data_IF_069514065168
#
_entry.id   IF_069514065168
#
_cell.length_a   1.000
_cell.length_b   1.000
_cell.length_c   1.000
_cell.angle_alpha   90.00
_cell.angle_beta   90.00
_cell.angle_gamma   90.00
#
_symmetry.space_group_name_H-M   'P 1'
#
loop_
_entity.id
_entity.type
_entity.pdbx_description
1 polymer ?
#
# COMPACT_ATOMS: atom_id res chain seq x y z
N UNK A 1 9.73 -5.01 -18.70
CA UNK A 1 11.02 -4.68 -17.75
C UNK A 1 10.91 -3.54 -17.91
N UNK A 2 11.78 -2.46 -17.08
CA UNK A 2 11.56 -1.06 -16.37
C UNK A 2 13.10 -0.65 -16.77
N UNK A 3 14.15 -1.19 -17.16
CA UNK A 3 15.98 -0.14 -17.57
C UNK A 3 15.93 0.70 -16.86
N UNK A 4 16.38 0.53 -15.10
CA UNK A 4 16.62 1.76 -14.34
C UNK A 4 17.48 2.53 -14.93
N UNK A 5 18.49 2.23 -16.26
CA UNK A 5 19.61 2.85 -16.09
C UNK A 5 18.97 4.10 -17.35
N UNK A 6 18.00 3.70 -18.12
CA UNK A 6 17.07 4.82 -18.93
C UNK A 6 16.67 5.97 -18.26
N UNK A 7 16.21 5.38 -16.93
CA UNK A 7 15.82 6.28 -15.68
C UNK A 7 15.97 7.21 -15.67
N UNK A 8 17.80 6.47 -14.83
CA UNK A 8 18.99 7.37 -14.06
C UNK A 8 19.24 8.67 -14.59
N UNK A 9 18.99 8.36 -16.25
CA UNK A 9 19.53 9.38 -17.14
C UNK A 9 18.33 10.73 -17.71
N UNK A 10 16.79 10.14 -17.38
CA UNK A 10 15.77 10.88 -17.69
C UNK A 10 15.73 11.95 -16.72
N UNK A 11 15.91 12.73 -17.30
CA UNK A 11 15.39 14.30 -16.65
C UNK A 11 13.43 14.02 -15.93
N UNK A 12 13.10 14.00 -15.06
CA UNK A 12 11.75 14.10 -14.59
C UNK A 12 11.93 15.42 -13.62
N UNK A 13 10.66 15.80 -13.12
CA UNK A 13 10.55 16.79 -12.20
C UNK A 13 10.48 16.21 -10.52
N UNK A 14 9.76 14.70 -10.80
CA UNK A 14 9.58 14.25 -9.43
C UNK A 14 9.65 12.63 -9.86
N UNK A 15 10.75 11.30 -9.03
CA UNK A 15 10.29 10.10 -9.27
C UNK A 15 9.46 9.67 -8.24
N UNK A 16 8.50 8.59 -8.12
CA UNK A 16 8.27 7.99 -6.67
C UNK A 16 7.99 6.17 -7.79
N UNK A 17 8.53 5.90 -6.38
CA UNK A 17 9.34 4.25 -6.97
C UNK A 17 8.46 3.50 -5.62
N UNK A 18 8.30 1.89 -6.36
CA UNK A 18 7.72 1.30 -5.51
C UNK A 18 8.58 -0.21 -5.41
N UNK A 19 8.15 -0.32 -7.01
CA UNK A 19 9.18 -1.39 -7.42
C UNK A 19 10.31 -1.48 -7.72
N UNK A 20 11.22 -2.43 -7.82
CA UNK A 20 12.63 -2.33 -8.08
C UNK A 20 12.93 -3.59 -9.51
N UNK A 21 14.23 -3.18 -10.07
CA UNK A 21 14.53 -4.20 -11.14
C UNK A 21 15.11 -5.46 -10.59
N UNK A 22 15.77 -5.08 -9.55
CA UNK A 22 16.81 -6.00 -8.19
C UNK A 22 16.54 -6.36 -7.42
N UNK A 23 15.25 -5.97 -6.51
CA UNK A 23 14.87 -6.44 -5.30
C UNK A 23 15.54 -7.72 -4.73
N UNK A 24 15.81 -7.62 -3.14
CA UNK A 24 16.15 -6.48 -1.97
C UNK A 24 17.28 -5.63 -2.69
N UNK A 25 17.87 -5.97 -3.70
CA UNK A 25 19.19 -5.28 -4.53
C UNK A 25 19.19 -4.01 -5.09
N UNK A 26 18.19 -3.14 -4.69
CA UNK A 26 17.67 -1.74 -4.78
C UNK A 26 19.29 -0.75 -5.47
N UNK A 27 18.49 -0.15 -7.12
CA UNK A 27 19.08 0.80 -7.49
C UNK A 27 19.85 2.31 -6.13
N UNK A 28 20.43 2.34 -5.52
CA UNK A 28 20.30 3.60 -4.77
C UNK A 28 20.29 4.82 -5.33
N UNK A 29 21.10 4.87 -6.44
CA UNK A 29 21.65 6.22 -6.92
C UNK A 29 19.80 6.75 -7.55
N UNK A 30 19.16 5.40 -8.31
CA UNK A 30 17.72 6.36 -8.33
C UNK A 30 16.98 6.29 -6.52
N UNK A 31 16.93 5.34 -5.89
CA UNK A 31 16.52 5.94 -4.58
C UNK A 31 17.04 6.98 -3.89
N UNK A 32 18.11 7.30 -3.99
CA UNK A 32 18.49 8.69 -3.33
C UNK A 32 18.02 10.10 -4.07
N UNK A 33 17.66 10.01 -5.54
CA UNK A 33 17.32 10.76 -6.22
C UNK A 33 15.50 10.94 -6.33
N UNK A 34 14.60 9.91 -5.44
CA UNK A 34 13.23 9.34 -5.82
C UNK A 34 12.81 10.85 -4.72
N UNK A 35 11.61 11.10 -5.08
CA UNK A 35 10.89 12.03 -4.06
C UNK A 35 10.09 11.15 -2.68
N UNK A 36 9.83 9.73 -3.63
CA UNK A 36 9.56 8.80 -2.68
C UNK A 36 9.81 7.19 -3.08
N UNK A 37 10.17 6.73 -2.36
CA UNK A 37 11.17 5.08 -2.65
C UNK A 37 10.90 4.51 -1.60
N UNK A 38 9.46 3.37 -1.71
CA UNK A 38 9.61 2.31 -0.76
C UNK A 38 9.22 0.59 -1.15
N UNK A 39 9.42 -0.06 -0.66
CA UNK A 39 10.48 -1.35 -0.79
C UNK A 39 9.03 -2.45 -1.40
N UNK A 40 8.39 -2.01 -2.14
CA UNK A 40 6.87 -2.93 -3.00
C UNK A 40 6.30 -3.33 -1.86
N UNK A 41 5.17 -2.03 -1.34
CA UNK A 41 4.44 -1.86 -0.30
C UNK A 41 3.33 -1.14 -0.63
N UNK A 42 3.22 -1.27 -2.06
CA UNK A 42 2.32 0.11 -2.15
C UNK A 42 0.73 -1.14 -1.83
N UNK A 43 0.75 -2.11 -1.88
CA UNK A 43 -0.64 -2.97 -1.94
C UNK A 43 -0.70 -3.45 -0.29
N UNK A 44 0.50 -3.39 0.58
CA UNK A 44 0.57 -4.05 1.81
C UNK A 44 -0.52 -3.52 2.92
N UNK A 45 -2.07 -3.26 2.24
CA UNK A 45 -3.18 -2.96 3.40
C UNK A 45 -3.44 -4.07 4.13
N UNK A 46 -3.73 -4.41 5.01
CA UNK A 46 -4.43 -5.52 5.57
C UNK A 46 -5.87 -6.01 4.86
N UNK A 47 -6.49 -4.70 4.10
CA UNK A 47 -7.63 -4.65 3.14
C UNK A 47 -7.20 -6.17 2.07
N UNK A 48 -6.10 -5.49 1.79
CA UNK A 48 -5.66 -6.34 0.34
C UNK A 48 -5.08 -7.86 0.71
N UNK A 49 -4.38 -7.78 1.76
CA UNK A 49 -4.13 -9.02 2.16
C UNK A 49 -4.98 -10.02 2.26
N UNK A 50 -6.48 -9.43 2.78
CA UNK A 50 -7.46 -10.46 2.98
C UNK A 50 -7.77 -10.49 1.60
N UNK A 51 -8.50 -9.53 0.81
CA UNK A 51 -8.95 -9.34 -0.10
C UNK A 51 -8.56 -10.54 -1.29
N UNK A 52 -7.72 -10.53 -1.39
CA UNK A 52 -6.36 -12.13 -2.58
C UNK A 52 -7.13 -12.93 -2.14
N UNK A 53 -7.15 -13.45 -0.70
CA UNK A 53 -7.78 -14.99 0.17
C UNK A 53 -9.01 -15.21 0.32
N UNK A 54 -9.90 -13.88 0.16
CA UNK A 54 -11.17 -14.11 -0.37
C UNK A 54 -11.57 -14.13 -1.60
N UNK A 55 -11.27 -13.29 -2.36
CA UNK A 55 -11.20 -13.71 -3.86
C UNK A 55 -11.44 -15.51 -4.44
N UNK A 56 -10.02 -15.63 -3.85
CA UNK A 56 -10.14 -17.10 -4.00
C UNK A 56 -11.05 -17.98 -3.03
N UNK A 57 -11.23 -17.67 -2.07
CA UNK A 57 -12.35 -18.17 -1.51
C UNK A 57 -13.87 -18.03 -1.83
N UNK A 58 -14.36 -16.86 -2.79
CA UNK A 58 -15.80 -16.94 -3.70
C UNK A 58 -15.63 -17.53 -4.78
N UNK A 59 -14.28 -18.02 -5.52
CA UNK A 59 -14.38 -18.89 -6.50
C UNK A 59 -14.42 -20.17 -6.21
N UNK A 60 -13.51 -20.77 -4.96
CA UNK A 60 -14.12 -22.05 -4.82
C UNK A 60 -15.21 -22.31 -3.97
N UNK A 61 -16.43 -21.39 -3.66
CA UNK A 61 -17.96 -21.66 -3.14
C UNK A 61 -18.41 -21.56 -4.64
N UNK A 62 -18.17 -21.15 -5.33
CA UNK A 62 -18.40 -21.15 -7.12
C UNK A 62 -18.66 -22.32 -7.69
N UNK A 63 -17.21 -22.92 -7.60
CA UNK A 63 -16.67 -23.85 -7.90
C UNK A 63 -17.43 -25.56 -7.61
N UNK A 64 -17.42 -24.92 -6.30
CA UNK A 64 -18.17 -26.58 -5.25
C UNK A 64 -19.65 -26.16 -5.24
N UNK A 65 -20.27 -25.35 -5.31
CA UNK A 65 -21.72 -24.77 -5.53
C UNK A 65 -22.09 -24.47 -4.01
N UNK A 66 -21.22 -24.09 -3.22
CA UNK A 66 -21.64 -23.88 -1.80
C UNK A 66 -22.19 -22.66 -1.57
N UNK A 67 -22.63 -22.21 -0.68
CA UNK A 67 -23.27 -21.01 -0.02
C UNK A 67 -21.66 -20.48 0.81
N UNK A 68 -21.10 -19.14 0.34
CA UNK A 68 -20.79 -18.47 1.22
C UNK A 68 -21.26 -18.16 2.76
N UNK A 69 -20.12 -18.05 3.69
CA UNK A 69 -20.88 -17.79 4.70
C UNK A 69 -20.06 -15.85 4.99
N UNK A 70 -21.46 -15.31 5.07
CA UNK A 70 -21.79 -14.01 5.11
C UNK A 70 -20.67 -13.18 6.39
N UNK A 71 -20.44 -13.90 7.43
CA UNK A 71 -18.97 -13.85 8.30
C UNK A 71 -17.86 -13.37 7.83
N UNK A 72 -17.54 -14.12 6.57
CA UNK A 72 -16.12 -13.96 6.38
C UNK A 72 -15.83 -12.62 6.10
N UNK A 73 -16.69 -11.86 5.04
CA UNK A 73 -16.64 -11.07 4.27
C UNK A 73 -16.78 -10.10 5.10
N UNK A 74 -16.64 -9.39 6.58
CA UNK A 74 -16.70 -8.79 7.34
C UNK A 74 -14.95 -9.49 8.44
N UNK A 75 -14.41 -10.18 7.86
CA UNK A 75 -13.55 -10.23 8.50
C UNK A 75 -12.56 -9.27 9.26
N UNK A 76 -12.31 -8.24 8.08
CA UNK A 76 -11.47 -7.11 8.32
C UNK A 76 -12.29 -6.01 9.02
N UNK A 77 -12.66 -5.90 10.45
CA UNK A 77 -13.35 -4.84 10.67
C UNK A 77 -12.54 -4.26 11.96
N UNK A 78 -11.66 -2.95 11.62
CA UNK A 78 -11.10 -2.25 13.06
C UNK A 78 -11.94 -1.35 13.78
N UNK A 79 -13.06 -1.63 13.03
CA UNK A 79 -14.46 -0.37 13.51
C UNK A 79 -13.94 0.97 12.93
N UNK A 80 -14.83 1.96 12.95
CA UNK A 80 -14.36 3.13 12.78
C UNK A 80 -13.60 4.20 13.32
N UNK A 81 -12.43 4.22 12.55
CA UNK A 81 -11.70 4.89 12.76
C UNK A 81 -12.02 6.20 12.39
N UNK A 82 -11.06 7.25 13.37
CA UNK A 82 -11.43 8.79 13.14
C UNK A 82 -10.68 9.53 13.15
N UNK A 83 -10.33 10.19 11.76
CA UNK A 83 -9.41 11.29 11.21
C UNK A 83 -9.66 12.55 11.02
N UNK A 84 -9.20 13.40 12.00
CA UNK A 84 -9.77 15.13 11.65
C UNK A 84 -8.98 16.18 11.35
N UNK A 85 -8.84 16.30 9.87
CA UNK A 85 -8.07 16.96 9.35
C UNK A 85 -8.61 18.05 8.14
N UNK A 86 -8.55 18.79 8.42
CA UNK A 86 -8.84 19.98 6.98
C UNK A 86 -8.84 20.00 5.80
N UNK A 87 -8.10 19.52 5.39
CA UNK A 87 -7.76 19.22 3.98
C UNK A 87 -7.89 17.67 3.52
N UNK A 88 -8.16 17.65 2.22
CA UNK A 88 -8.12 15.95 1.76
C UNK A 88 -6.81 15.49 2.04
N UNK A 89 -5.87 16.57 0.96
CA UNK A 89 -4.53 15.82 1.44
C UNK A 89 -3.98 15.95 2.71
N UNK A 90 -4.35 16.53 3.97
CA UNK A 90 -3.70 16.18 5.22
C UNK A 90 -4.33 14.87 5.64
N UNK A 91 -6.12 14.73 5.62
CA UNK A 91 -6.77 13.61 5.80
C UNK A 91 -6.06 12.28 5.05
N UNK A 92 -5.70 12.15 3.87
CA UNK A 92 -4.82 11.17 3.27
C UNK A 92 -3.64 11.05 3.65
N UNK A 93 -2.68 12.00 4.32
CA UNK A 93 -1.45 11.72 5.03
C UNK A 93 -1.59 10.97 6.20
N UNK A 94 -2.67 11.38 7.07
CA UNK A 94 -3.11 10.85 8.56
C UNK A 94 -3.21 9.49 8.24
N UNK A 95 -4.04 8.56 7.15
CA UNK A 95 -4.30 7.48 6.71
C UNK A 95 -3.17 6.84 6.50
N UNK A 96 -2.45 7.50 5.52
CA UNK A 96 -0.97 6.50 4.99
C UNK A 96 -0.23 7.61 4.95
N UNK A 97 1.08 7.72 5.76
CA UNK A 97 1.74 8.57 5.60
C UNK A 97 2.96 8.24 4.94
N UNK A 98 3.07 7.48 3.37
CA UNK A 98 3.89 7.03 2.64
C UNK A 98 5.69 7.38 2.50
N UNK A 99 5.18 8.81 3.81
CA UNK A 99 6.97 9.07 3.95
C UNK A 99 7.87 8.65 4.74
N UNK A 100 7.08 8.17 5.92
CA UNK A 100 7.73 6.71 6.70
C UNK A 100 7.81 5.87 6.20
N UNK A 101 7.46 5.20 5.13
CA UNK A 101 8.16 3.96 4.08
C UNK A 101 8.95 4.33 3.30
N UNK A 102 9.14 5.50 3.24
CA UNK A 102 10.43 6.09 2.29
C UNK A 102 11.83 6.14 3.34
N UNK A 103 11.70 6.61 4.77
CA UNK A 103 12.45 6.89 5.59
C UNK A 103 13.00 5.49 6.26
N UNK A 104 12.15 4.31 5.95
CA UNK A 104 12.78 3.18 6.40
C UNK A 104 13.37 2.37 5.78
N UNK A 105 13.67 2.83 4.10
CA UNK A 105 14.63 1.78 3.62
C UNK A 105 15.53 3.09 3.28
N UNK A 106 15.75 3.96 3.63
CA UNK A 106 17.08 4.95 3.92
C UNK A 106 18.19 4.19 4.25
N UNK A 107 17.81 3.07 5.24
CA UNK A 107 18.66 1.71 5.03
C UNK A 107 17.90 0.81 4.46
N UNK A 108 18.87 0.22 3.05
CA UNK A 108 18.70 -1.06 2.32
C UNK A 108 18.57 -2.12 2.94
N UNK A 109 19.58 -2.56 4.43
CA UNK A 109 19.61 -3.66 4.96
C UNK A 109 17.68 -3.82 5.76
N UNK A 110 17.19 -3.13 5.73
CA UNK A 110 16.11 -3.02 6.47
C UNK A 110 14.62 -3.35 5.18
N UNK A 111 15.50 -3.62 3.82
CA UNK A 111 13.80 -3.76 2.63
C UNK A 111 13.24 -4.83 3.44
N UNK A 112 13.89 -5.94 3.46
CA UNK A 112 12.92 -6.98 3.36
C UNK A 112 12.35 -7.35 4.91
N UNK A 113 13.16 -6.97 6.10
CA UNK A 113 12.28 -6.78 6.86
C UNK A 113 11.46 -6.01 7.53
N UNK A 114 11.59 -4.73 6.56
CA UNK A 114 10.50 -3.92 6.65
C UNK A 114 9.10 -4.20 6.14
N UNK A 115 9.29 -5.06 4.85
CA UNK A 115 8.21 -5.78 3.93
C UNK A 115 7.66 -6.65 4.82
N UNK A 116 8.21 -7.78 5.45
CA UNK A 116 7.95 -8.48 6.75
C UNK A 116 6.52 -8.34 7.75
N UNK A 117 7.30 -7.04 8.28
CA UNK A 117 7.09 -6.64 9.54
C UNK A 117 6.46 -5.41 9.40
N UNK A 118 5.76 -5.13 7.89
CA UNK A 118 4.94 -3.66 7.55
C UNK A 118 3.70 -3.50 8.52
N UNK A 119 3.81 -1.82 9.12
CA UNK A 119 2.46 -1.88 9.94
C UNK A 119 1.37 -1.86 9.42
N UNK A 120 0.61 -2.68 10.46
CA UNK A 120 -1.29 -2.27 9.98
C UNK A 120 -1.41 -0.93 9.71
N UNK A 121 -1.87 -1.13 8.25
CA UNK A 121 -2.14 -0.02 7.71
C UNK A 121 -4.24 -0.47 7.34
N UNK A 122 -5.33 0.25 7.39
CA UNK A 122 -6.42 0.22 6.74
C UNK A 122 -6.14 0.88 5.08
N UNK A 123 -7.58 0.57 4.43
CA UNK A 123 -7.91 1.56 3.53
C UNK A 123 -8.91 2.44 4.44
N UNK A 124 -8.55 3.57 3.12
CA UNK A 124 -9.91 4.49 4.03
C UNK A 124 -11.10 4.74 4.34
N UNK A 125 -11.61 3.74 3.29
CA UNK A 125 -12.95 3.34 3.55
C UNK A 125 -13.45 2.78 4.82
N UNK A 126 -12.44 2.71 5.79
CA UNK A 126 -12.41 2.39 7.48
C UNK A 126 -12.46 3.97 8.47
N UNK A 127 -12.30 4.57 7.45
CA UNK A 127 -12.26 6.22 8.75
C UNK A 127 -13.17 7.50 8.19
N UNK A 128 -13.82 7.57 9.28
CA UNK A 128 -14.94 8.88 8.90
C UNK A 128 -13.56 10.38 9.58
N UNK A 129 -14.11 10.71 8.70
CA UNK A 129 -13.78 12.01 8.42
C UNK A 129 -14.30 13.32 8.22
N UNK A 130 -13.88 14.87 8.39
CA UNK A 130 -14.33 15.69 8.14
C UNK A 130 -14.42 15.88 6.91
N UNK A 131 -13.75 15.41 5.54
CA UNK A 131 -14.03 15.69 4.64
C UNK A 131 -14.32 14.65 3.84
N UNK A 132 -15.35 14.15 2.37
CA UNK A 132 -15.38 13.13 1.81
C UNK A 132 -13.98 12.57 0.87
N UNK A 133 -13.99 11.41 1.60
CA UNK A 133 -12.36 10.63 1.11
C UNK A 133 -13.32 10.01 -0.42
N UNK A 134 -12.23 10.14 -1.37
CA UNK A 134 -13.16 9.57 -2.40
C UNK A 134 -12.96 8.13 -2.32
N UNK A 135 -13.97 7.64 -2.26
CA UNK A 135 -15.04 6.51 -2.31
C UNK A 135 -14.98 5.31 -3.62
N UNK A 136 -14.10 4.45 -3.55
CA UNK A 136 -14.66 3.34 -4.63
C UNK A 136 -15.73 2.64 -4.67
N UNK A 137 -17.00 3.17 -4.74
CA UNK A 137 -17.48 1.66 -4.64
C UNK A 137 -17.32 1.10 -5.79
N UNK A 138 -16.75 -0.51 -4.46
CA UNK A 138 -17.21 -1.48 -5.76
C UNK A 138 -18.04 -2.70 -5.62
#
# INVERSE_FOLDING_TARGET
MIDESIWEKTQTKVNVIDCWENEPNINQTLQKNAYLATPHIAGHSVDAKFQGSFMVYEALCEFLSEKQEESIANLINPGILSVQKDTLKDTLNAIYNFKQDTAEIADISNFEDYRRNYPIRYEWHHYNSKITLPIINR
#
